data_IF_759817037957
#
_entry.id   IF_759817037957
#
_cell.length_a   1.000
_cell.length_b   1.000
_cell.length_c   1.000
_cell.angle_alpha   90.00
_cell.angle_beta   90.00
_cell.angle_gamma   90.00
#
_symmetry.space_group_name_H-M   'P 1'
#
loop_
_entity.id
_entity.type
_entity.pdbx_description
1 polymer ?
#
# COMPACT_ATOMS: atom_id res chain seq x y z
N UNK A 1 -10.91 7.58 9.25
CA UNK A 1 -12.28 7.08 8.96
C UNK A 1 -11.77 7.45 7.13
N UNK A 2 -11.48 6.42 6.65
CA UNK A 2 -10.72 6.85 5.24
C UNK A 2 -11.36 6.60 4.05
N UNK A 3 -12.70 5.68 4.46
CA UNK A 3 -13.86 5.84 3.75
C UNK A 3 -14.63 6.86 3.07
N UNK A 4 -15.01 7.65 4.51
CA UNK A 4 -15.71 8.42 4.40
C UNK A 4 -15.43 9.57 3.33
N UNK A 5 -14.14 10.04 3.49
CA UNK A 5 -13.67 11.55 2.65
C UNK A 5 -14.04 10.63 1.31
N UNK A 6 -13.41 9.29 0.68
CA UNK A 6 -14.12 8.98 -0.42
C UNK A 6 -15.23 9.22 -0.61
N UNK A 7 -16.00 9.02 -0.02
CA UNK A 7 -17.62 9.01 -0.06
C UNK A 7 -18.10 10.55 -0.52
N UNK A 8 -17.42 11.49 0.45
CA UNK A 8 -17.90 12.66 1.04
C UNK A 8 -17.17 13.48 -0.82
N UNK A 9 -16.06 13.16 -1.46
CA UNK A 9 -15.20 13.74 -2.14
C UNK A 9 -16.42 12.95 -3.36
N UNK A 10 -16.34 11.96 -3.52
CA UNK A 10 -17.45 11.58 -4.83
C UNK A 10 -18.98 12.12 -4.84
N UNK A 11 -19.58 12.36 -4.25
CA UNK A 11 -20.63 13.05 -3.67
C UNK A 11 -20.79 14.56 -4.15
N UNK A 12 -19.59 15.19 -3.52
CA UNK A 12 -19.45 16.34 -4.09
C UNK A 12 -18.99 16.77 -5.65
N UNK A 13 -18.33 15.90 -6.17
CA UNK A 13 -18.17 15.54 -7.36
C UNK A 13 -19.00 15.30 -8.68
N UNK A 14 -20.24 14.08 -8.11
CA UNK A 14 -21.81 14.07 -8.85
C UNK A 14 -22.47 15.02 -8.29
N UNK A 15 -22.32 15.61 -7.55
CA UNK A 15 -23.78 16.95 -6.99
C UNK A 15 -23.30 18.51 -8.19
N UNK A 16 -21.82 18.24 -8.17
CA UNK A 16 -21.07 19.74 -8.80
C UNK A 16 -21.70 19.40 -10.33
N UNK A 17 -21.31 18.38 -10.68
CA UNK A 17 -21.67 17.19 -12.47
C UNK A 17 -22.74 17.54 -12.27
N UNK A 18 -24.08 16.89 -11.73
CA UNK A 18 -25.57 17.33 -12.00
C UNK A 18 -26.02 18.95 -11.88
N UNK A 19 -25.65 19.14 -11.19
CA UNK A 19 -25.95 21.43 -11.31
C UNK A 19 -25.76 21.65 -12.10
N UNK A 20 -24.43 20.99 -12.90
CA UNK A 20 -23.64 21.81 -14.23
C UNK A 20 -24.66 21.57 -15.40
N UNK A 21 -25.20 20.05 -15.26
CA UNK A 21 -25.80 19.38 -16.76
C UNK A 21 -26.67 19.82 -16.47
N UNK A 22 -27.30 20.29 -15.27
CA UNK A 22 -29.34 20.87 -14.78
C UNK A 22 -28.70 22.33 -15.29
N UNK A 23 -27.73 23.42 -15.34
CA UNK A 23 -28.03 24.37 -15.97
C UNK A 23 -27.60 24.89 -17.75
N UNK A 24 -26.96 23.46 -17.77
CA UNK A 24 -26.76 23.63 -19.35
C UNK A 24 -27.97 23.13 -20.14
N UNK A 25 -29.18 21.84 -19.60
CA UNK A 25 -30.20 21.97 -20.29
C UNK A 25 -31.25 22.77 -19.92
N UNK A 26 -31.17 23.01 -18.40
CA UNK A 26 -32.63 23.74 -18.22
C UNK A 26 -32.27 25.75 -19.24
N UNK A 27 -30.87 26.34 -19.17
CA UNK A 27 -30.90 27.87 -19.40
C UNK A 27 -29.98 27.71 -20.78
N UNK A 28 -29.42 26.61 -21.19
CA UNK A 28 -29.07 26.61 -22.90
C UNK A 28 -29.34 26.00 -23.60
N UNK A 29 -30.31 24.63 -23.47
CA UNK A 29 -30.50 23.63 -24.62
C UNK A 29 -31.90 23.84 -24.56
N UNK A 30 -32.61 24.40 -23.24
CA UNK A 30 -34.05 24.76 -23.28
C UNK A 30 -34.84 25.84 -22.84
N UNK A 31 -34.31 27.31 -22.89
CA UNK A 31 -34.23 28.41 -22.69
C UNK A 31 -35.90 28.68 -21.94
N UNK A 32 -36.29 29.67 -21.10
CA UNK A 32 -37.72 29.77 -20.75
C UNK A 32 -38.55 30.44 -22.47
N UNK A 33 -39.73 29.98 -22.47
CA UNK A 33 -40.50 30.86 -23.58
C UNK A 33 -41.43 31.66 -23.01
N UNK A 34 -41.84 32.61 -23.37
CA UNK A 34 -42.98 33.38 -23.46
C UNK A 34 -43.76 34.03 -24.87
N UNK A 35 -44.73 34.02 -24.61
CA UNK A 35 -45.38 34.31 -25.84
C UNK A 35 -46.33 35.59 -25.84
N UNK A 36 -46.06 36.56 -26.70
CA UNK A 36 -46.57 37.56 -27.16
C UNK A 36 -46.88 37.82 -28.50
N UNK A 37 -48.69 37.83 -28.53
CA UNK A 37 -49.55 38.03 -29.33
C UNK A 37 -49.59 36.52 -30.19
N UNK A 38 -49.71 35.37 -29.22
CA UNK A 38 -49.95 33.97 -29.70
C UNK A 38 -48.32 33.46 -30.51
N UNK A 39 -47.19 34.24 -30.68
CA UNK A 39 -46.28 33.37 -31.10
C UNK A 39 -45.32 33.32 -29.86
N UNK A 40 -44.72 32.44 -29.91
CA UNK A 40 -43.23 31.90 -28.63
C UNK A 40 -42.10 32.52 -29.38
N UNK A 41 -41.83 33.27 -28.01
CA UNK A 41 -40.07 33.84 -28.12
C UNK A 41 -39.62 32.55 -27.02
N UNK A 42 -38.22 32.70 -27.44
CA UNK A 42 -36.91 32.24 -26.00
C UNK A 42 -36.44 33.43 -25.86
N UNK A 43 -36.31 33.77 -24.35
CA UNK A 43 -35.46 34.28 -23.59
C UNK A 43 -34.17 33.97 -23.60
N UNK A 44 -33.55 35.35 -23.58
CA UNK A 44 -32.77 35.16 -24.10
C UNK A 44 -31.37 34.96 -22.75
N UNK A 45 -30.34 34.37 -22.71
CA UNK A 45 -29.67 34.12 -22.20
C UNK A 45 -28.66 34.66 -21.35
N UNK A 46 -28.72 35.89 -22.01
CA UNK A 46 -27.68 36.96 -21.56
C UNK A 46 -28.75 37.81 -20.37
N UNK A 47 -29.75 38.16 -20.89
CA UNK A 47 -30.98 38.96 -20.34
C UNK A 47 -31.46 38.00 -18.70
N UNK A 48 -30.98 36.33 -18.96
CA UNK A 48 -31.44 35.59 -17.43
C UNK A 48 -30.08 35.90 -16.54
N UNK A 49 -29.00 35.50 -17.28
CA UNK A 49 -27.43 36.03 -16.43
C UNK A 49 -27.45 37.54 -15.78
N UNK A 50 -28.20 38.17 -16.48
CA UNK A 50 -28.33 39.76 -15.87
C UNK A 50 -29.43 39.49 -15.01
N UNK A 51 -30.39 39.46 -14.80
CA UNK A 51 -31.07 39.19 -13.64
C UNK A 51 -30.75 38.21 -12.08
N UNK A 52 -30.40 36.91 -13.05
CA UNK A 52 -29.31 36.19 -12.26
C UNK A 52 -28.60 37.06 -11.30
N UNK A 53 -28.00 37.72 -12.13
CA UNK A 53 -26.64 38.44 -11.56
C UNK A 53 -27.01 39.67 -9.97
N UNK A 54 -27.93 40.30 -10.54
CA UNK A 54 -28.90 41.53 -9.95
C UNK A 54 -29.65 40.45 -8.71
N UNK A 55 -30.08 39.23 -8.71
CA UNK A 55 -30.85 38.62 -7.47
C UNK A 55 -29.75 38.23 -6.63
N UNK A 56 -28.40 37.71 -7.21
CA UNK A 56 -27.52 37.23 -6.45
C UNK A 56 -26.72 38.12 -5.24
N UNK A 57 -26.67 39.58 -6.24
CA UNK A 57 -25.82 40.65 -5.90
C UNK A 57 -26.73 41.12 -4.46
N UNK A 58 -28.30 41.48 -5.08
CA UNK A 58 -29.35 41.93 -3.83
C UNK A 58 -29.12 40.96 -2.45
N UNK A 59 -28.83 39.53 -2.69
CA UNK A 59 -28.29 38.75 -1.51
C UNK A 59 -27.88 39.06 -0.38
N UNK A 60 -26.25 39.87 -1.34
CA UNK A 60 -24.92 40.32 -0.94
C UNK A 60 -25.36 42.07 -0.62
N UNK A 61 -26.42 42.31 -0.14
CA UNK A 61 -26.41 43.82 -0.11
C UNK A 61 -25.67 44.99 -1.04
N UNK A 62 -25.62 44.65 -2.39
CA UNK A 62 -25.08 45.18 -2.84
C UNK A 62 -25.89 46.89 -3.64
N UNK A 63 -25.44 47.57 -3.35
CA UNK A 63 -25.79 49.14 -4.19
C UNK A 63 -26.62 48.76 -5.27
N UNK A 64 -27.88 49.13 -5.23
CA UNK A 64 -29.04 49.35 -6.66
C UNK A 64 -29.00 47.75 -7.25
N UNK A 65 -28.80 46.72 -6.69
CA UNK A 65 -29.16 45.49 -7.40
C UNK A 65 -30.50 44.86 -6.64
N UNK A 66 -31.13 45.73 -5.88
CA UNK A 66 -32.56 45.71 -5.70
C UNK A 66 -32.95 45.95 -6.56
N UNK A 67 -33.07 47.33 -6.71
CA UNK A 67 -34.12 48.25 -8.25
C UNK A 67 -33.83 46.81 -9.22
N UNK A 68 -32.40 46.95 -9.66
CA UNK A 68 -32.12 46.02 -11.12
C UNK A 68 -33.46 44.82 -11.19
N UNK A 69 -33.03 44.10 -9.33
CA UNK A 69 -33.85 42.86 -9.59
C UNK A 69 -35.77 42.89 -9.53
N UNK A 70 -35.68 43.90 -8.89
CA UNK A 70 -37.18 44.16 -9.25
C UNK A 70 -37.74 44.44 -10.13
N UNK A 71 -36.84 45.27 -11.23
CA UNK A 71 -37.23 45.02 -13.06
C UNK A 71 -37.64 44.37 -13.22
N UNK A 72 -36.62 43.53 -12.70
CA UNK A 72 -36.57 41.99 -13.80
C UNK A 72 -37.99 41.06 -13.37
N UNK A 73 -37.73 40.74 -12.25
CA UNK A 73 -39.25 40.12 -11.64
C UNK A 73 -40.64 40.99 -12.41
N UNK A 74 -40.61 42.13 -12.18
CA UNK A 74 -41.99 42.57 -13.00
C UNK A 74 -42.27 42.57 -14.36
N UNK A 75 -40.97 42.22 -15.22
CA UNK A 75 -40.98 42.16 -16.42
C UNK A 75 -41.41 40.65 -16.77
N UNK A 76 -40.80 39.82 -15.92
CA UNK A 76 -41.07 38.15 -15.79
C UNK A 76 -42.56 37.85 -15.57
N UNK A 77 -43.05 38.94 -14.93
CA UNK A 77 -44.50 38.73 -14.32
C UNK A 77 -45.11 38.98 -15.48
N UNK A 78 -45.23 40.24 -15.63
CA UNK A 78 -45.77 40.74 -17.06
C UNK A 78 -46.03 39.71 -17.94
N UNK A 79 -44.95 39.26 -18.88
CA UNK A 79 -44.82 38.35 -19.73
C UNK A 79 -45.49 36.77 -19.03
N UNK A 80 -45.57 36.09 -18.16
CA UNK A 80 -46.04 34.94 -17.42
C UNK A 80 -45.33 33.75 -17.25
N UNK A 81 -43.96 34.32 -17.25
CA UNK A 81 -42.57 33.06 -17.51
C UNK A 81 -41.85 33.07 -15.80
N UNK A 82 -43.07 34.03 -14.87
CA UNK A 82 -42.26 33.91 -13.34
C UNK A 82 -42.02 32.64 -12.99
N UNK A 83 -43.01 32.20 -12.70
CA UNK A 83 -42.93 30.70 -12.13
C UNK A 83 -41.95 29.68 -12.57
N UNK A 84 -41.84 29.79 -13.72
CA UNK A 84 -40.84 29.05 -14.90
C UNK A 84 -39.70 29.36 -14.46
N UNK A 85 -39.25 30.11 -14.63
CA UNK A 85 -38.35 31.00 -13.84
C UNK A 85 -37.14 30.66 -13.02
N UNK A 86 -38.35 30.95 -11.92
CA UNK A 86 -38.60 30.85 -10.38
C UNK A 86 -38.05 29.13 -9.96
N UNK A 87 -38.77 28.56 -10.33
CA UNK A 87 -38.42 27.27 -10.18
C UNK A 87 -37.18 26.88 -10.69
N UNK A 88 -36.92 26.55 -12.20
CA UNK A 88 -35.27 26.25 -12.25
C UNK A 88 -34.47 27.25 -11.54
N UNK A 89 -34.19 28.34 -11.58
CA UNK A 89 -33.23 29.07 -10.17
C UNK A 89 -33.55 27.95 -8.68
N UNK A 90 -34.40 27.94 -8.31
CA UNK A 90 -34.68 27.41 -7.32
C UNK A 90 -33.74 26.34 -7.10
N UNK A 91 -34.16 25.26 -8.47
CA UNK A 91 -33.42 23.99 -8.46
C UNK A 91 -32.06 24.42 -8.41
N UNK A 92 -31.51 24.95 -8.97
CA UNK A 92 -29.91 25.09 -9.54
C UNK A 92 -29.36 25.74 -8.10
N UNK A 93 -30.06 26.93 -7.39
CA UNK A 93 -29.35 27.22 -5.84
C UNK A 93 -29.17 25.83 -5.00
N UNK A 94 -30.42 25.51 -5.08
CA UNK A 94 -30.59 24.18 -4.30
C UNK A 94 -29.18 23.23 -4.34
N UNK A 95 -29.12 22.89 -5.82
CA UNK A 95 -28.40 22.37 -5.95
C UNK A 95 -26.51 22.64 -5.93
N UNK A 96 -26.41 23.82 -6.18
CA UNK A 96 -25.16 24.95 -5.47
C UNK A 96 -24.95 24.65 -4.41
N UNK A 97 -26.12 25.18 -3.40
CA UNK A 97 -26.39 25.36 -2.04
C UNK A 97 -25.92 23.62 -1.20
N UNK A 98 -25.88 22.07 -1.84
CA UNK A 98 -25.60 21.14 -1.54
C UNK A 98 -24.46 20.88 -1.79
N UNK A 99 -24.07 20.75 -3.22
CA UNK A 99 -22.36 20.82 -3.33
C UNK A 99 -21.67 21.41 -2.75
N UNK A 100 -22.03 23.01 -1.99
CA UNK A 100 -21.51 23.45 -1.12
C UNK A 100 -21.07 23.24 0.20
N UNK A 101 -22.20 22.63 0.56
CA UNK A 101 -22.49 22.11 1.99
C UNK A 101 -21.33 20.28 2.15
N UNK A 102 -21.60 19.40 0.72
CA UNK A 102 -20.80 18.61 0.68
C UNK A 102 -19.02 18.95 0.68
N UNK A 103 -19.00 19.84 -0.24
CA UNK A 103 -17.64 20.53 0.10
C UNK A 103 -16.90 21.15 1.11
N UNK A 104 -17.64 21.41 2.18
CA UNK A 104 -17.00 21.94 3.74
C UNK A 104 -17.36 20.87 4.32
N UNK A 105 -18.29 19.63 4.33
CA UNK A 105 -17.62 18.72 5.01
C UNK A 105 -17.12 17.87 4.46
N UNK A 106 -16.05 17.29 3.25
CA UNK A 106 -15.39 17.08 2.93
C UNK A 106 -13.83 17.92 3.27
N UNK A 107 -13.83 19.08 3.05
CA UNK A 107 -12.40 20.10 3.52
C UNK A 107 -12.66 19.74 5.09
N UNK A 108 -13.60 19.75 5.73
CA UNK A 108 -13.48 19.02 7.41
C UNK A 108 -12.96 18.08 7.49
N UNK A 109 -13.44 17.01 7.02
CA UNK A 109 -13.03 15.50 7.15
C UNK A 109 -11.41 15.37 6.46
N UNK A 110 -10.86 15.76 5.63
CA UNK A 110 -9.22 16.43 5.34
C UNK A 110 -8.67 17.19 6.53
N UNK A 111 -9.17 18.45 7.30
CA UNK A 111 -8.69 19.12 7.76
C UNK A 111 -8.46 18.26 9.65
N UNK A 112 -9.33 17.21 9.53
CA UNK A 112 -9.25 16.76 11.09
C UNK A 112 -8.74 14.78 10.85
N UNK A 113 -8.15 15.18 9.77
CA UNK A 113 -7.30 13.92 9.72
C UNK A 113 -6.19 13.44 10.73
N UNK A 114 -6.26 12.60 11.68
CA UNK A 114 -5.09 12.44 12.79
C UNK A 114 -3.81 12.34 11.34
N UNK A 115 -2.91 12.99 11.82
CA UNK A 115 -1.41 12.31 11.39
C UNK A 115 -1.40 10.93 11.70
N UNK A 116 -0.62 10.11 9.93
CA UNK A 116 -0.69 8.65 10.02
C UNK A 116 0.72 8.78 11.48
N UNK A 117 0.29 7.02 11.99
CA UNK A 117 1.66 7.32 13.42
C UNK A 117 2.65 7.15 12.85
N UNK A 118 3.00 8.33 13.29
CA UNK A 118 5.00 8.27 13.44
C UNK A 118 5.47 7.24 14.38
N UNK A 119 6.18 6.16 13.56
CA UNK A 119 7.34 5.17 14.17
C UNK A 119 8.31 5.67 15.06
N UNK A 120 8.27 6.14 16.38
CA UNK A 120 9.52 6.85 16.90
C UNK A 120 10.78 6.12 17.22
N UNK A 121 10.88 4.82 17.78
CA UNK A 121 11.59 3.81 17.90
C UNK A 121 11.19 2.52 17.91
N UNK A 122 12.14 1.76 17.43
CA UNK A 122 11.81 -0.17 16.87
C UNK A 122 12.19 -0.15 15.85
N UNK A 123 12.04 -1.77 15.34
CA UNK A 123 11.75 -2.08 14.03
C UNK A 123 10.74 -1.61 12.79
N UNK A 124 10.86 -1.20 11.77
CA UNK A 124 10.34 -0.74 11.09
C UNK A 124 10.17 -2.15 10.27
N UNK A 125 8.58 -2.63 9.63
CA UNK A 125 8.51 -3.23 8.67
C UNK A 125 8.00 -2.83 7.48
N UNK A 126 9.01 -2.99 6.29
CA UNK A 126 8.71 -2.65 5.28
C UNK A 126 8.25 -3.52 3.82
N UNK A 127 7.56 -3.45 3.00
CA UNK A 127 7.02 -4.36 2.09
C UNK A 127 7.53 -3.83 0.46
N UNK A 128 7.39 -5.01 0.12
CA UNK A 128 8.14 -4.97 -1.58
C UNK A 128 9.51 -4.31 -1.59
N UNK A 129 9.57 -3.43 -2.80
CA UNK A 129 10.68 -2.90 -3.64
C UNK A 129 11.15 -1.91 -2.36
N UNK A 130 10.44 -1.53 -1.39
CA UNK A 130 10.88 -0.52 -0.15
C UNK A 130 11.54 -1.15 1.07
N UNK A 131 11.19 -3.19 1.13
CA UNK A 131 11.78 -3.71 1.88
C UNK A 131 13.75 -3.79 1.59
N UNK A 132 14.03 -4.46 -0.20
CA UNK A 132 14.52 -4.63 -0.61
C UNK A 132 15.50 -3.63 -0.90
N UNK A 133 15.34 -2.69 -0.82
CA UNK A 133 15.97 -1.54 -1.04
C UNK A 133 16.80 -1.04 0.77
N UNK A 134 15.91 -0.98 1.73
CA UNK A 134 16.08 -0.49 3.00
C UNK A 134 16.85 -2.01 3.37
N UNK A 135 16.84 -2.88 3.15
CA UNK A 135 17.58 -4.55 3.48
C UNK A 135 19.27 -3.96 2.59
N UNK A 136 19.20 -3.99 1.49
CA UNK A 136 20.53 -3.50 0.92
C UNK A 136 21.04 -2.44 0.68
N UNK A 137 20.52 -1.57 1.32
CA UNK A 137 21.35 0.20 2.07
C UNK A 137 21.88 -0.82 3.36
N UNK A 138 21.25 -1.83 4.31
CA UNK A 138 22.12 -1.65 5.37
C UNK A 138 23.38 -2.55 5.21
N UNK A 139 22.63 -3.79 4.37
CA UNK A 139 23.97 -4.58 4.07
C UNK A 139 24.97 -3.91 3.22
N UNK A 140 24.98 -3.28 2.49
CA UNK A 140 25.96 -2.53 1.92
C UNK A 140 27.24 -1.64 2.82
N UNK A 141 26.31 -0.93 3.82
CA UNK A 141 27.12 -0.52 4.89
C UNK A 141 27.43 -1.33 5.70
N UNK A 142 27.14 -2.38 6.62
CA UNK A 142 27.62 -3.42 7.45
C UNK A 142 29.06 -3.58 5.91
N UNK A 143 28.51 -4.73 4.97
CA UNK A 143 29.91 -4.79 3.93
C UNK A 143 30.86 -4.12 3.45
N UNK A 144 30.97 -2.97 3.89
CA UNK A 144 31.82 -2.06 3.93
C UNK A 144 32.45 -1.72 5.03
N UNK A 145 32.57 -2.76 6.12
CA UNK A 145 32.85 -2.42 7.22
C UNK A 145 33.70 -4.04 6.90
N UNK A 146 33.33 -4.94 6.88
CA UNK A 146 33.85 -6.58 7.12
C UNK A 146 33.83 -7.24 5.59
N UNK A 147 33.98 -6.75 4.74
CA UNK A 147 33.69 -7.15 3.68
C UNK A 147 32.29 -7.83 3.08
N UNK A 148 32.15 -8.22 1.59
CA UNK A 148 30.57 -8.98 1.67
C UNK A 148 31.16 -10.32 1.39
N UNK A 149 30.16 -11.26 2.03
CA UNK A 149 30.11 -12.57 2.15
C UNK A 149 28.98 -13.39 1.75
N UNK A 150 28.51 -14.49 1.75
CA UNK A 150 27.48 -14.89 1.15
C UNK A 150 26.25 -14.30 1.04
N UNK A 151 25.05 -14.33 -0.57
CA UNK A 151 24.44 -13.76 -0.85
C UNK A 151 22.66 -13.93 -0.30
N UNK A 152 22.48 -13.15 0.73
CA UNK A 152 20.98 -13.17 1.61
C UNK A 152 20.28 -12.25 2.10
N UNK A 153 19.21 -12.14 1.58
CA UNK A 153 18.36 -12.55 0.24
C UNK A 153 19.37 -12.52 -1.29
N UNK A 154 18.78 -13.81 -2.18
CA UNK A 154 19.34 -12.96 -3.62
C UNK A 154 19.58 -11.75 -3.78
N UNK A 155 20.74 -11.69 -4.69
CA UNK A 155 21.19 -10.37 -5.50
C UNK A 155 21.74 -9.25 -4.04
N UNK A 156 21.58 -9.93 -2.48
CA UNK A 156 21.91 -9.00 -1.44
C UNK A 156 23.05 -9.78 -0.58
N UNK A 157 24.64 -9.34 -0.55
CA UNK A 157 25.12 -9.57 0.01
C UNK A 157 25.51 -9.13 1.59
N UNK A 158 25.24 -10.13 2.13
CA UNK A 158 25.59 -10.50 3.58
C UNK A 158 26.76 -9.84 4.13
N UNK A 159 26.96 -8.74 5.27
CA UNK A 159 28.35 -8.94 5.45
C UNK A 159 28.93 -9.70 6.47
N UNK A 160 30.39 -10.58 6.26
CA UNK A 160 31.13 -11.70 7.20
C UNK A 160 31.03 -11.39 8.29
N UNK A 161 30.63 -10.19 8.62
CA UNK A 161 30.08 -10.17 10.24
C UNK A 161 28.88 -10.61 10.40
N UNK A 162 27.97 -10.68 10.06
CA UNK A 162 26.53 -11.11 9.82
C UNK A 162 27.07 -13.21 9.72
N UNK A 163 27.41 -12.92 8.98
CA UNK A 163 27.55 -14.67 8.24
C UNK A 163 28.49 -15.50 9.85
N UNK A 164 29.02 -14.62 10.35
CA UNK A 164 29.40 -15.07 11.78
C UNK A 164 28.83 -15.62 12.75
N UNK A 165 27.34 -14.39 13.04
CA UNK A 165 26.55 -14.49 14.03
C UNK A 165 25.59 -15.64 13.50
N UNK A 166 25.76 -16.80 13.42
CA UNK A 166 24.47 -17.67 13.19
C UNK A 166 23.19 -17.14 12.49
N UNK A 167 22.58 -18.16 12.45
CA UNK A 167 20.99 -17.79 11.59
C UNK A 167 20.11 -18.61 12.03
N UNK A 168 19.07 -18.39 12.46
CA UNK A 168 17.89 -19.30 12.96
C UNK A 168 16.87 -19.05 11.54
N UNK A 169 16.60 -19.97 10.99
CA UNK A 169 15.62 -20.01 9.84
C UNK A 169 14.20 -20.93 10.33
N UNK A 170 12.92 -20.40 10.70
CA UNK A 170 11.71 -20.94 11.20
C UNK A 170 11.00 -20.31 10.08
N UNK A 171 9.62 -21.49 10.35
CA UNK A 171 8.34 -21.16 9.74
C UNK A 171 7.69 -22.65 9.64
N UNK A 172 6.35 -22.99 9.09
CA UNK A 172 5.62 -23.87 9.24
C UNK A 172 6.01 -25.04 8.31
N UNK A 173 5.65 -26.37 8.32
CA UNK A 173 5.99 -27.23 6.76
C UNK A 173 5.51 -26.98 5.79
N UNK A 174 6.08 -26.65 4.44
CA UNK A 174 5.75 -26.17 3.25
C UNK A 174 6.22 -24.32 3.17
N UNK A 175 6.50 -23.74 4.03
CA UNK A 175 7.15 -22.30 3.76
C UNK A 175 8.65 -22.15 3.34
N UNK A 176 9.15 -23.37 2.77
CA UNK A 176 10.30 -22.83 1.99
C UNK A 176 11.58 -23.21 2.99
N UNK A 177 11.38 -22.97 4.64
CA UNK A 177 12.97 -23.32 5.10
C UNK A 177 14.14 -24.09 4.28
N UNK A 178 13.83 -25.66 3.33
CA UNK A 178 14.29 -26.21 2.84
C UNK A 178 15.18 -25.42 1.70
N UNK A 179 14.16 -25.30 1.13
CA UNK A 179 14.61 -24.35 -0.19
C UNK A 179 15.48 -22.83 0.16
N UNK A 180 15.31 -22.45 0.99
CA UNK A 180 16.16 -21.26 1.99
C UNK A 180 17.49 -21.99 2.06
N UNK A 181 17.24 -23.14 2.73
CA UNK A 181 18.62 -23.56 3.46
C UNK A 181 19.44 -23.86 2.16
N UNK A 182 19.30 -24.36 1.12
CA UNK A 182 19.95 -24.63 -0.06
C UNK A 182 20.11 -24.14 -0.82
N UNK A 183 19.63 -22.96 -0.97
CA UNK A 183 20.43 -21.43 -1.60
C UNK A 183 21.62 -20.70 -0.77
N UNK A 184 21.40 -21.03 0.64
CA UNK A 184 22.50 -20.63 1.31
C UNK A 184 23.72 -21.50 1.18
N UNK A 185 23.63 -22.97 1.20
CA UNK A 185 24.66 -24.02 0.98
C UNK A 185 25.34 -23.58 -0.58
N UNK A 186 24.55 -23.46 -1.92
CA UNK A 186 25.04 -23.29 -3.04
C UNK A 186 25.62 -21.89 -2.64
N UNK A 187 25.49 -20.74 -2.16
CA UNK A 187 26.37 -19.44 -2.32
C UNK A 187 27.47 -19.50 -1.49
N UNK A 188 27.59 -20.65 0.12
CA UNK A 188 28.55 -20.47 0.55
C UNK A 188 29.86 -21.77 -0.42
N UNK A 189 29.17 -22.63 -1.06
CA UNK A 189 30.07 -23.18 -1.84
C UNK A 189 31.09 -22.03 -3.08
N UNK A 190 30.12 -21.72 -3.79
CA UNK A 190 30.06 -20.64 -4.68
C UNK A 190 31.43 -19.82 -3.76
N UNK A 191 31.54 -19.43 -2.42
CA UNK A 191 32.42 -19.26 -2.37
C UNK A 191 33.83 -19.54 -2.07
N UNK A 192 33.23 -20.65 -1.89
CA UNK A 192 34.43 -22.18 -1.77
C UNK A 192 34.46 -22.24 0.24
N UNK A 193 33.46 -21.95 0.84
CA UNK A 193 33.67 -22.54 2.02
C UNK A 193 33.57 -23.78 2.38
N UNK A 194 34.02 -24.45 3.45
CA UNK A 194 34.02 -25.65 3.75
C UNK A 194 32.39 -25.58 4.85
N UNK A 195 31.80 -26.80 4.54
CA UNK A 195 30.83 -26.75 4.99
C UNK A 195 30.04 -28.41 5.50
N UNK A 196 29.76 -28.38 7.09
CA UNK A 196 29.24 -29.58 7.50
C UNK A 196 27.46 -29.44 7.38
N UNK A 197 27.09 -30.38 6.52
CA UNK A 197 25.39 -30.35 6.20
C UNK A 197 24.82 -31.52 7.31
N UNK A 198 23.93 -31.53 8.12
CA UNK A 198 23.18 -32.44 8.96
C UNK A 198 21.85 -32.44 7.38
N UNK A 199 21.95 -33.74 7.05
CA UNK A 199 20.98 -34.09 5.98
C UNK A 199 20.16 -35.21 6.25
N UNK A 200 19.21 -35.32 7.10
CA UNK A 200 18.31 -36.47 7.57
C UNK A 200 17.86 -36.84 6.94
N UNK A 201 17.32 -36.50 5.62
CA UNK A 201 16.23 -36.93 4.27
C UNK A 201 16.97 -37.35 3.66
N UNK A 202 18.32 -37.01 3.10
CA UNK A 202 18.98 -36.88 1.49
C UNK A 202 18.37 -36.35 0.86
N UNK A 203 18.05 -35.57 0.95
CA UNK A 203 17.22 -34.30 -0.22
C UNK A 203 18.02 -33.09 -0.70
N UNK A 204 18.93 -33.06 0.14
CA UNK A 204 19.87 -32.19 0.15
C UNK A 204 20.97 -32.50 -0.54
N UNK A 205 21.55 -33.71 -0.22
CA UNK A 205 22.37 -34.68 -0.66
C UNK A 205 22.43 -34.30 -2.42
N UNK A 206 21.36 -35.36 -2.84
CA UNK A 206 20.61 -35.46 -3.89
C UNK A 206 21.02 -33.89 -5.28
N UNK A 207 20.74 -32.77 -4.07
CA UNK A 207 20.51 -31.92 -5.24
C UNK A 207 22.10 -30.74 -5.38
N UNK A 208 22.72 -31.37 -4.05
CA UNK A 208 23.88 -30.12 -4.12
C UNK A 208 24.82 -30.94 -5.56
N UNK A 209 25.72 -29.88 -6.23
CA UNK A 209 26.52 -30.77 -7.16
C UNK A 209 27.74 -30.36 -6.50
N UNK A 210 28.69 -31.22 -7.37
CA UNK A 210 30.40 -31.41 -6.67
C UNK A 210 30.49 -32.91 -6.02
N UNK A 211 31.65 -32.71 -5.06
CA UNK A 211 32.04 -33.39 -4.74
C UNK A 211 31.98 -33.81 -3.17
N UNK A 212 30.89 -34.45 -2.56
CA UNK A 212 30.66 -34.60 -1.11
C UNK A 212 31.13 -35.85 -0.72
N UNK A 213 31.46 -35.51 0.80
CA UNK A 213 31.99 -36.47 1.16
C UNK A 213 30.98 -37.00 2.17
N UNK A 214 30.18 -38.39 2.15
CA UNK A 214 29.15 -38.63 3.23
C UNK A 214 29.20 -39.45 4.32
N UNK A 215 29.00 -38.88 5.39
CA UNK A 215 29.23 -40.13 6.53
C UNK A 215 27.66 -40.35 6.97
N UNK A 216 27.79 -41.01 6.55
CA UNK A 216 26.45 -42.37 6.82
C UNK A 216 26.51 -43.65 6.80
N UNK A 217 26.76 -43.69 8.27
CA UNK A 217 26.81 -45.62 8.60
C UNK A 217 26.29 -46.64 7.79
N UNK A 218 24.77 -46.49 7.18
CA UNK A 218 23.82 -46.77 6.76
C UNK A 218 24.02 -46.67 5.19
N UNK A 219 24.62 -46.07 4.48
CA UNK A 219 24.66 -45.63 3.13
C UNK A 219 25.47 -46.49 2.31
N UNK A 220 25.74 -47.11 1.21
CA UNK A 220 26.45 -47.82 0.74
C UNK A 220 27.58 -46.77 -0.14
N UNK A 221 27.42 -45.32 -0.39
CA UNK A 221 28.28 -44.88 -0.86
C UNK A 221 29.29 -44.34 -0.02
N UNK A 222 29.11 -44.47 1.64
CA UNK A 222 29.36 -44.41 2.44
C UNK A 222 31.17 -44.56 2.28
N UNK A 223 31.89 -43.60 2.23
CA UNK A 223 33.35 -43.64 2.57
C UNK A 223 33.74 -43.61 3.87
N UNK A 224 34.27 -45.07 4.37
CA UNK A 224 34.87 -45.42 5.73
C UNK A 224 35.69 -43.86 5.99
N UNK A 225 35.49 -43.19 6.75
CA UNK A 225 36.61 -41.86 7.24
C UNK A 225 36.68 -42.73 8.41
N UNK A 226 37.67 -43.57 9.07
CA UNK A 226 37.92 -44.32 10.27
C UNK A 226 37.57 -42.91 10.71
N UNK A 227 36.92 -42.89 11.82
CA UNK A 227 36.81 -41.77 12.78
C UNK A 227 37.67 -42.29 13.85
N UNK A 228 38.93 -42.55 13.50
CA UNK A 228 40.12 -42.03 14.22
C UNK A 228 40.00 -40.55 14.38
N UNK A 229 39.61 -39.58 15.31
CA UNK A 229 40.10 -38.38 15.79
C UNK A 229 41.21 -38.75 16.07
N UNK A 230 42.51 -37.85 14.57
CA UNK A 230 44.09 -38.05 14.29
C UNK A 230 43.62 -37.57 15.67
N UNK A 231 44.41 -38.51 16.98
CA UNK A 231 44.57 -37.87 18.52
C UNK A 231 45.79 -37.39 18.15
N UNK A 232 45.99 -36.15 17.70
CA UNK A 232 46.83 -34.81 17.78
C UNK A 232 47.23 -34.47 19.64
N UNK A 233 47.40 -35.30 20.49
CA UNK A 233 48.33 -35.15 21.23
C UNK A 233 47.75 -36.47 22.87
N UNK A 234 49.14 -36.62 23.37
CA UNK A 234 48.53 -37.54 23.96
C UNK A 234 47.72 -36.67 25.61
N UNK A 235 47.41 -36.88 26.03
CA UNK A 235 46.82 -36.27 26.99
C UNK A 235 45.02 -35.41 27.33
N UNK A 236 44.35 -35.80 26.56
CA UNK A 236 42.76 -35.06 27.09
C UNK A 236 41.48 -36.34 26.15
N UNK A 237 41.71 -37.20 27.39
CA UNK A 237 40.43 -37.91 26.93
C UNK A 237 38.92 -37.86 27.55
N UNK A 238 38.59 -36.81 28.19
CA UNK A 238 37.70 -36.83 29.31
C UNK A 238 36.16 -35.56 28.19
N UNK A 239 36.97 -34.70 26.83
CA UNK A 239 36.33 -33.75 26.21
C UNK A 239 35.08 -34.33 24.77
N UNK A 240 35.42 -35.93 25.04
CA UNK A 240 34.72 -36.54 24.08
C UNK A 240 33.59 -37.21 24.32
N UNK A 241 33.76 -37.90 25.57
CA UNK A 241 32.97 -38.52 26.12
C UNK A 241 31.66 -37.78 26.52
N UNK A 242 31.65 -36.27 26.53
CA UNK A 242 30.32 -35.81 26.72
C UNK A 242 29.46 -35.60 25.27
N UNK A 243 30.47 -36.34 24.53
CA UNK A 243 29.41 -35.87 22.89
C UNK A 243 28.82 -37.35 21.80
N UNK A 244 29.45 -38.58 23.44
CA UNK A 244 28.79 -39.78 23.03
C UNK A 244 27.00 -39.56 23.64
N UNK A 245 26.30 -40.03 22.93
CA UNK A 245 24.55 -40.03 23.04
C UNK A 245 24.43 -40.78 24.17
N UNK A 246 23.79 -39.86 24.86
CA UNK A 246 22.92 -40.55 26.71
C UNK A 246 22.33 -41.49 25.94
N UNK A 247 22.71 -42.63 26.79
CA UNK A 247 22.14 -44.06 26.14
C UNK A 247 20.77 -44.10 26.46
N UNK A 248 19.48 -43.78 25.68
CA UNK A 248 18.26 -43.91 26.58
C UNK A 248 17.92 -44.97 26.77
N UNK A 249 18.08 -45.39 28.10
CA UNK A 249 17.43 -47.00 28.91
C UNK A 249 15.75 -47.23 28.53
N UNK A 250 15.30 -47.42 27.33
CA UNK A 250 13.76 -48.06 27.55
C UNK A 250 13.65 -49.11 27.83
N UNK A 251 12.71 -49.04 28.89
CA UNK A 251 12.32 -49.91 29.83
C UNK A 251 11.56 -51.32 29.24
N UNK A 252 12.44 -52.42 29.64
CA UNK A 252 11.83 -53.73 29.32
C UNK A 252 10.11 -53.99 29.54
N UNK A 253 9.42 -53.84 28.24
CA UNK A 253 8.18 -54.31 28.59
C UNK A 253 7.87 -56.08 28.94
N UNK A 254 7.63 -56.15 30.67
CA UNK A 254 7.61 -57.11 30.83
C UNK A 254 6.04 -58.36 30.24
#
# INVERSE_FOLDING_TARGET
MPKVKHILGALTFACAGLTWLYHWQAFERSPPVYVVEGQPYYLHPGSLATCTKAGAFSLLWAPGAREEYQSCEDWFRQNGVWDDVLQRWQVLGGGAALTLILAAGFALAIRFEPPPPKIVRGPRRFTGQKARSAIGRISRREARQTGGGITFPPGIAMSRDRESRHMLITGAVGSGKTQTIQHLILEAMQFGDKMLVLDTKGDMTERLPGKITLIAPQDEQFKQTPIVFRLARPGRPHRHAASQPQAVRHPARS
#
